data_IF_800219820600
#
_entry.id   IF_800219820600
#
_cell.length_a   1.000
_cell.length_b   1.000
_cell.length_c   1.000
_cell.angle_alpha   90.00
_cell.angle_beta   90.00
_cell.angle_gamma   90.00
#
_symmetry.space_group_name_H-M   'P 1'
#
loop_
_entity.id
_entity.type
_entity.pdbx_description
1 polymer ?
#
# COMPACT_ATOMS: atom_id res chain seq x y z
N UNK A 1 16.34 -13.34 11.41
CA UNK A 1 17.67 -14.31 10.82
C UNK A 1 18.76 -12.73 10.51
N UNK A 2 19.97 -12.84 10.12
CA UNK A 2 20.43 -11.78 9.42
C UNK A 2 20.74 -11.69 8.00
N UNK A 3 20.80 -10.53 7.41
CA UNK A 3 20.56 -10.26 5.62
C UNK A 3 21.89 -10.49 5.07
N UNK A 4 22.44 -10.99 4.38
CA UNK A 4 23.45 -10.68 3.63
C UNK A 4 23.67 -8.91 3.03
N UNK A 5 24.88 -8.63 2.42
CA UNK A 5 24.23 -7.57 1.51
C UNK A 5 23.39 -7.63 -0.05
N UNK A 6 24.02 -8.77 -0.56
CA UNK A 6 23.55 -8.99 -1.47
C UNK A 6 21.90 -9.02 -1.41
N UNK A 7 21.27 -9.60 -0.40
CA UNK A 7 19.96 -9.54 0.08
C UNK A 7 19.24 -8.37 0.53
N UNK A 8 19.80 -7.57 1.27
CA UNK A 8 19.63 -6.08 2.09
C UNK A 8 18.98 -5.59 0.40
N UNK A 9 20.53 -5.69 -0.40
CA UNK A 9 20.31 -4.84 -1.72
C UNK A 9 18.80 -4.94 -2.14
N UNK A 10 18.86 -6.25 -2.84
CA UNK A 10 17.50 -6.98 -3.45
C UNK A 10 16.17 -6.18 -2.33
N UNK A 11 16.17 -6.63 -1.20
CA UNK A 11 15.20 -6.04 -0.27
C UNK A 11 15.02 -4.61 -0.47
N UNK A 12 15.72 -3.44 -0.45
CA UNK A 12 15.56 -2.22 -0.77
C UNK A 12 15.59 -1.62 -2.17
N UNK A 13 16.26 -2.80 -3.02
CA UNK A 13 15.35 -2.30 -4.37
C UNK A 13 13.97 -2.61 -4.64
N UNK A 14 13.60 -3.68 -4.00
CA UNK A 14 12.10 -3.97 -4.19
C UNK A 14 10.90 -3.26 -3.23
N UNK A 15 11.24 -2.40 -1.91
CA UNK A 15 10.88 -1.57 -1.35
C UNK A 15 10.93 -0.42 -2.13
N UNK A 16 12.18 0.40 -2.79
CA UNK A 16 12.25 1.20 -3.58
C UNK A 16 11.30 1.36 -4.91
N UNK A 17 10.87 0.18 -5.44
CA UNK A 17 9.81 -0.31 -6.51
C UNK A 17 8.37 -0.31 -5.98
N UNK A 18 8.46 0.09 -4.70
CA UNK A 18 6.33 -0.48 -4.26
C UNK A 18 6.56 1.14 -3.58
N UNK A 19 7.53 2.09 -3.18
CA UNK A 19 7.11 3.13 -2.95
C UNK A 19 7.26 4.08 -3.92
N UNK A 20 8.15 3.68 -5.38
CA UNK A 20 7.84 4.35 -6.80
C UNK A 20 6.59 4.27 -7.49
N UNK A 21 5.92 3.08 -7.19
CA UNK A 21 4.45 2.28 -7.71
C UNK A 21 3.48 3.63 -6.60
N UNK A 22 3.74 4.14 -6.09
CA UNK A 22 2.66 4.66 -5.35
C UNK A 22 2.01 6.31 -5.94
N UNK A 23 0.36 5.84 -5.66
CA UNK A 23 -0.32 7.15 -6.40
C UNK A 23 0.32 8.26 -6.16
N UNK A 24 0.60 9.43 -6.88
CA UNK A 24 0.93 11.36 -6.11
C UNK A 24 -0.73 11.70 -6.31
N UNK A 25 -1.54 11.46 -6.88
CA UNK A 25 -3.37 11.98 -6.77
C UNK A 25 -3.77 10.61 -6.57
N UNK A 26 -5.65 10.82 -6.14
CA UNK A 26 -6.43 9.81 -5.64
C UNK A 26 -6.43 9.50 -7.47
N UNK A 27 -6.78 8.35 -7.31
CA UNK A 27 -7.48 7.75 -8.79
C UNK A 27 -8.54 8.19 -8.73
N UNK A 28 -8.72 8.72 -10.03
CA UNK A 28 -9.80 9.02 -11.02
C UNK A 28 -11.07 8.17 -10.79
N UNK A 29 -12.28 8.85 -10.36
CA UNK A 29 -13.79 7.91 -10.82
C UNK A 29 -14.24 7.65 -12.13
N UNK A 30 -12.99 8.25 -12.94
CA UNK A 30 -13.59 8.48 -14.18
C UNK A 30 -13.17 6.51 -14.80
N UNK A 31 -14.32 5.89 -15.64
CA UNK A 31 -13.68 4.83 -16.38
C UNK A 31 -12.66 4.46 -17.39
N UNK A 32 -12.92 5.37 -18.21
CA UNK A 32 -11.87 6.05 -19.04
C UNK A 32 -10.28 6.38 -18.26
N UNK A 33 -9.99 6.78 -17.41
CA UNK A 33 -8.69 6.97 -17.11
C UNK A 33 -8.54 5.96 -15.39
N UNK A 34 -8.10 4.79 -15.55
CA UNK A 34 -7.95 4.06 -14.76
C UNK A 34 -6.61 4.09 -13.88
N UNK A 35 -6.01 4.96 -14.27
CA UNK A 35 -4.48 4.54 -14.07
C UNK A 35 -3.83 5.96 -13.51
N UNK A 36 -3.80 5.91 -12.41
CA UNK A 36 -2.86 7.65 -11.29
C UNK A 36 -1.94 7.59 -11.73
N UNK A 37 -1.21 8.63 -11.99
CA UNK A 37 0.07 9.37 -11.86
C UNK A 37 0.94 8.59 -10.58
N UNK A 38 2.37 8.21 -10.94
CA UNK A 38 3.15 7.76 -9.84
C UNK A 38 4.79 8.35 -10.24
N UNK A 39 5.33 8.12 -9.06
CA UNK A 39 6.66 8.60 -8.99
C UNK A 39 7.03 7.62 -10.57
N UNK A 40 6.99 6.78 -10.28
CA UNK A 40 7.56 5.55 -11.38
C UNK A 40 7.28 6.61 -12.86
N UNK A 41 6.19 7.15 -13.12
CA UNK A 41 5.62 7.92 -13.92
C UNK A 41 6.85 8.59 -15.03
N UNK A 42 7.27 9.49 -13.63
CA UNK A 42 7.85 10.66 -14.03
C UNK A 42 9.51 9.97 -14.23
N UNK A 43 9.55 8.88 -13.33
CA UNK A 43 11.30 8.68 -13.41
C UNK A 43 11.56 7.57 -14.82
N UNK A 44 10.31 7.04 -14.89
CA UNK A 44 10.85 5.82 -16.01
C UNK A 44 9.97 6.02 -17.17
N UNK A 45 8.90 6.56 -17.35
CA UNK A 45 7.78 7.18 -17.99
C UNK A 45 6.85 5.91 -18.46
N UNK A 46 6.34 4.99 -17.78
CA UNK A 46 5.82 3.90 -17.13
C UNK A 46 5.44 3.34 -15.70
N UNK A 47 4.57 2.85 -15.43
CA UNK A 47 3.85 1.95 -14.23
C UNK A 47 4.77 0.69 -14.01
N UNK A 48 5.59 0.43 -12.72
CA UNK A 48 6.17 0.13 -12.26
C UNK A 48 5.27 -1.71 -12.20
N UNK A 49 5.15 -2.59 -13.10
CA UNK A 49 4.59 -4.04 -12.46
C UNK A 49 5.00 -4.98 -12.33
N UNK A 50 4.51 -5.89 -11.67
CA UNK A 50 5.05 -7.03 -10.68
C UNK A 50 3.93 -7.93 -11.56
N UNK A 51 4.57 -9.46 -11.28
CA UNK A 51 3.90 -10.47 -11.62
C UNK A 51 3.38 -11.01 -10.29
N UNK A 52 2.19 -11.07 -10.03
CA UNK A 52 1.50 -11.50 -8.40
C UNK A 52 2.23 -12.80 -8.43
N UNK A 53 2.97 -12.64 -6.87
CA UNK A 53 3.75 -13.97 -5.92
C UNK A 53 2.96 -14.46 -5.23
N UNK A 54 2.85 -15.60 -5.01
CA UNK A 54 2.22 -16.60 -3.84
C UNK A 54 2.45 -15.52 -2.62
N UNK A 55 1.17 -15.31 -1.82
CA UNK A 55 1.42 -15.39 -0.09
C UNK A 55 1.85 -16.19 0.47
N UNK A 56 2.84 -15.39 1.46
CA UNK A 56 3.94 -16.21 2.44
C UNK A 56 3.61 -15.97 3.48
N UNK A 57 2.72 -15.22 4.23
CA UNK A 57 2.96 -13.80 5.35
C UNK A 57 2.45 -15.33 6.38
N UNK A 58 1.72 -16.27 6.38
CA UNK A 58 1.35 -17.52 7.39
C UNK A 58 2.07 -18.04 7.70
N UNK A 59 3.63 -18.57 6.71
CA UNK A 59 4.11 -19.48 6.64
C UNK A 59 5.42 -19.19 7.33
N UNK A 60 5.59 -20.26 8.64
CA UNK A 60 6.24 -19.75 9.51
C UNK A 60 8.43 -19.56 8.76
N UNK A 61 8.83 -18.80 9.38
CA UNK A 61 10.28 -18.19 8.76
C UNK A 61 11.03 -19.77 8.47
N UNK A 62 11.38 -20.13 9.33
CA UNK A 62 12.23 -22.13 9.29
C UNK A 62 12.22 -22.51 8.44
N UNK A 63 10.37 -22.62 7.68
CA UNK A 63 9.86 -23.38 6.65
C UNK A 63 10.72 -22.71 5.22
N UNK A 64 10.96 -21.58 5.00
CA UNK A 64 11.62 -20.80 3.93
C UNK A 64 12.50 -20.92 3.24
N UNK A 65 12.80 -21.26 2.47
CA UNK A 65 13.94 -20.86 1.31
C UNK A 65 14.35 -19.32 1.18
N UNK A 66 15.55 -19.09 1.02
CA UNK A 66 16.15 -17.65 1.41
C UNK A 66 15.43 -16.75 0.44
N UNK A 67 15.21 -16.98 -0.54
CA UNK A 67 14.26 -16.17 -1.75
C UNK A 67 12.84 -15.93 -1.01
N UNK A 68 12.66 -17.04 -0.40
CA UNK A 68 11.12 -17.03 0.02
C UNK A 68 11.00 -15.98 1.03
N UNK A 69 12.16 -15.66 1.69
CA UNK A 69 12.31 -15.32 2.99
C UNK A 69 12.12 -13.84 2.96
N UNK A 70 12.83 -13.54 1.84
CA UNK A 70 12.96 -12.10 1.59
C UNK A 70 11.82 -11.64 0.52
N UNK A 71 10.99 -12.34 -0.24
CA UNK A 71 9.71 -12.26 -0.49
C UNK A 71 8.87 -11.89 0.41
N UNK A 72 8.73 -12.86 1.84
CA UNK A 72 7.95 -12.80 2.71
C UNK A 72 7.83 -11.04 3.45
N UNK A 73 9.71 -10.78 3.82
CA UNK A 73 9.67 -9.44 4.16
C UNK A 73 9.45 -8.06 3.35
N UNK A 74 9.16 -8.68 1.74
CA UNK A 74 9.03 -7.55 0.72
C UNK A 74 7.41 -7.77 1.43
N UNK A 75 6.38 -8.55 1.22
CA UNK A 75 5.22 -8.17 1.75
C UNK A 75 4.50 -8.13 3.06
N UNK A 76 5.72 -8.08 3.93
CA UNK A 76 4.97 -7.53 5.16
C UNK A 76 5.58 -6.30 5.48
N UNK A 77 6.71 -5.55 4.10
CA UNK A 77 6.55 -3.93 4.10
C UNK A 77 5.49 -3.53 3.48
N UNK A 78 5.13 -4.64 2.64
CA UNK A 78 4.18 -3.90 1.28
C UNK A 78 2.67 -3.36 2.17
N UNK A 79 2.54 -4.75 3.22
CA UNK A 79 1.43 -4.76 3.94
C UNK A 79 0.97 -3.42 5.05
N UNK A 80 2.56 -3.48 5.82
CA UNK A 80 2.43 -1.95 6.87
C UNK A 80 2.39 -0.94 6.39
N UNK A 81 3.39 -0.77 4.82
CA UNK A 81 3.06 0.33 3.96
C UNK A 81 2.09 0.96 3.31
N UNK A 82 1.03 0.09 2.73
CA UNK A 82 0.18 0.26 2.55
C UNK A 82 -1.19 1.10 2.88
N UNK A 83 -1.09 0.18 4.60
CA UNK A 83 -1.56 0.58 6.10
C UNK A 83 -1.81 1.43 6.21
N UNK A 84 -0.55 1.93 6.57
CA UNK A 84 0.31 3.51 7.15
C UNK A 84 0.01 4.93 6.11
N UNK A 85 -0.40 4.11 5.24
CA UNK A 85 0.00 5.08 4.07
C UNK A 85 -1.69 5.67 3.43
N UNK A 86 -1.95 4.82 3.79
CA UNK A 86 -3.66 4.92 3.39
C UNK A 86 -4.27 5.78 4.60
N UNK A 87 -3.77 5.97 5.71
CA UNK A 87 -4.37 6.59 7.01
C UNK A 87 -3.36 8.23 6.62
N UNK A 88 -2.13 8.55 6.07
CA UNK A 88 -2.02 9.54 5.75
C UNK A 88 -2.29 10.33 4.75
N UNK A 89 -3.21 9.37 3.99
CA UNK A 89 -3.95 10.14 2.55
C UNK A 89 -5.07 11.49 3.12
N UNK A 90 -5.57 10.33 4.36
CA UNK A 90 -6.81 10.95 5.00
C UNK A 90 -6.37 12.38 5.62
N UNK A 91 -6.51 13.42 5.24
CA UNK A 91 -6.82 14.80 5.73
C UNK A 91 -7.66 14.36 6.89
N UNK A 92 -6.94 14.87 8.04
CA UNK A 92 -7.68 14.85 9.27
C UNK A 92 -7.64 16.16 9.50
N UNK A 93 -9.17 16.87 9.31
CA UNK A 93 -9.59 17.72 9.54
C UNK A 93 -9.51 17.48 10.90
N UNK A 94 -8.43 18.49 11.53
CA UNK A 94 -9.01 19.33 13.18
C UNK A 94 -10.47 19.59 13.40
N UNK A 95 -11.40 18.94 14.31
CA UNK A 95 -12.71 19.19 14.64
C UNK A 95 -12.57 20.47 15.16
N UNK A 96 -12.35 21.67 14.93
CA UNK A 96 -12.44 22.73 15.45
C UNK A 96 -13.99 23.48 15.28
N UNK A 97 -14.94 23.01 14.98
CA UNK A 97 -16.03 23.30 15.38
C UNK A 97 -16.47 21.65 15.96
N UNK A 98 -17.55 21.97 17.10
CA UNK A 98 -18.37 20.90 17.34
C UNK A 98 -19.68 20.42 16.14
N UNK A 99 -19.45 19.13 15.56
CA UNK A 99 -20.44 18.75 14.57
C UNK A 99 -21.67 18.84 15.73
N UNK A 100 -22.95 18.72 14.97
CA UNK A 100 -24.53 18.72 15.52
C UNK A 100 -24.30 16.94 16.23
N UNK A 101 -24.74 16.27 16.92
CA UNK A 101 -25.42 14.96 17.26
C UNK A 101 -25.95 14.41 16.06
N UNK A 102 -25.58 13.32 15.22
CA UNK A 102 -26.20 12.35 14.60
C UNK A 102 -28.12 11.99 14.57
N UNK A 103 -28.42 12.45 14.13
CA UNK A 103 -30.43 12.23 14.22
C UNK A 103 -30.48 11.23 12.92
N UNK A 104 -31.79 10.77 13.48
CA UNK A 104 -32.46 9.39 12.66
C UNK A 104 -32.49 10.65 11.08
N UNK A 105 -32.29 9.31 10.27
CA UNK A 105 -31.97 9.91 8.84
C UNK A 105 -31.05 10.47 8.74
N UNK A 106 -29.80 10.22 9.16
CA UNK A 106 -29.03 11.03 8.99
C UNK A 106 -28.21 10.25 8.02
N UNK A 107 -27.53 10.60 6.47
CA UNK A 107 -27.18 9.52 5.77
C UNK A 107 -25.49 9.52 6.46
N UNK A 108 -25.47 8.11 6.95
CA UNK A 108 -23.89 8.00 7.03
C UNK A 108 -22.99 7.03 6.42
N UNK A 109 -21.97 7.25 6.38
CA UNK A 109 -20.70 6.45 5.56
C UNK A 109 -20.18 5.37 6.40
N UNK A 110 -20.72 3.88 6.07
CA UNK A 110 -20.26 3.15 7.14
C UNK A 110 -18.85 2.42 6.27
N UNK A 111 -17.93 2.11 7.43
CA UNK A 111 -16.81 1.85 7.23
C UNK A 111 -16.68 0.40 7.12
N UNK A 112 -16.89 -0.42 6.22
CA UNK A 112 -16.65 -1.96 6.43
C UNK A 112 -14.95 -2.14 6.14
N UNK A 113 -14.77 -3.18 7.28
CA UNK A 113 -13.01 -3.26 7.22
C UNK A 113 -13.01 -4.21 6.24
N UNK A 114 -13.44 -4.45 5.74
CA UNK A 114 -13.38 -5.63 4.36
C UNK A 114 -13.78 -4.99 2.86
N UNK A 115 -13.38 -3.96 2.62
CA UNK A 115 -13.69 -3.40 1.42
C UNK A 115 -12.36 -2.70 0.99
N UNK A 116 -12.16 -2.69 -0.57
CA UNK A 116 -10.76 -1.97 -0.59
C UNK A 116 -10.70 -0.49 -0.34
N UNK A 117 -9.65 0.38 0.44
CA UNK A 117 -9.69 1.56 0.67
C UNK A 117 -10.08 2.69 -0.82
N UNK A 118 -11.19 3.41 -0.36
CA UNK A 118 -11.55 4.74 -1.10
C UNK A 118 -10.15 5.51 -1.72
#
# INVERSE_FOLDING_TARGET
QRFTERELTVLVTKIEGILNSRPLIPISSDPNDPQPITPAHLLIGKPITQIPEPDLSSIPENRLSRWQFLRKRTQSFWASWTRDYLQSLQQRQKWTKKPPNLQAGDLVLMRDENTAPL
#
